data_IF_641373850906
#
_entry.id   IF_641373850906
#
_cell.length_a   1.000
_cell.length_b   1.000
_cell.length_c   1.000
_cell.angle_alpha   90.00
_cell.angle_beta   90.00
_cell.angle_gamma   90.00
#
_symmetry.space_group_name_H-M   'P 1'
#
loop_
_entity.id
_entity.type
_entity.pdbx_description
1 polymer ?
#
# COMPACT_ATOMS: atom_id res chain seq x y z
N UNK A 1 -5.21 -7.40 -11.77
CA UNK A 1 -3.71 -7.52 -12.57
C UNK A 1 -3.07 -7.66 -11.58
N UNK A 2 -2.95 -6.73 -10.34
CA UNK A 2 -2.40 -6.51 -9.01
C UNK A 2 -2.51 -7.90 -8.52
N UNK A 3 -3.93 -7.66 -8.12
CA UNK A 3 -4.42 -8.46 -7.22
C UNK A 3 -4.02 -10.46 -7.49
N UNK A 4 -3.95 -10.92 -8.95
CA UNK A 4 -3.53 -11.97 -9.12
C UNK A 4 -2.12 -12.20 -9.38
N UNK A 5 -1.02 -11.24 -9.10
CA UNK A 5 0.52 -11.41 -9.02
C UNK A 5 0.54 -10.99 -7.75
N UNK A 6 0.11 -10.55 -6.77
CA UNK A 6 0.36 -9.86 -5.48
C UNK A 6 -1.11 -10.72 -4.76
N UNK A 7 -0.84 -11.82 -4.02
CA UNK A 7 -2.76 -12.57 -3.66
C UNK A 7 -2.64 -11.92 -2.23
N UNK A 8 -1.60 -11.49 -1.67
CA UNK A 8 -1.59 -10.67 -0.21
C UNK A 8 -2.11 -8.97 -0.32
N UNK A 9 -1.98 -8.60 -1.75
CA UNK A 9 -1.93 -6.77 -2.23
C UNK A 9 -3.58 -7.33 -1.47
N UNK A 10 -3.93 -6.01 -0.73
CA UNK A 10 -5.40 -5.01 -0.38
C UNK A 10 -5.35 -4.24 -0.97
N UNK A 11 -6.65 -3.65 -1.60
CA UNK A 11 -7.03 -2.81 -2.78
C UNK A 11 -7.95 -1.64 -1.68
N UNK A 12 -7.66 -0.62 -1.48
CA UNK A 12 -8.34 -0.10 -0.68
C UNK A 12 -9.31 1.12 -1.36
N UNK A 13 -10.30 1.70 -0.58
CA UNK A 13 -11.30 2.45 -1.67
C UNK A 13 -10.72 4.19 -2.18
N UNK A 14 -9.35 4.77 -1.44
CA UNK A 14 -9.10 5.29 -1.60
C UNK A 14 -8.12 5.28 -3.03
N UNK A 15 -8.30 4.61 -4.07
CA UNK A 15 -7.54 4.53 -5.15
C UNK A 15 -5.62 3.44 -4.19
N UNK A 16 -5.83 3.53 -3.14
CA UNK A 16 -4.62 3.03 -2.74
C UNK A 16 -4.19 1.55 -2.58
N UNK A 17 -2.95 0.77 -2.85
CA UNK A 17 -2.90 -0.69 -2.58
C UNK A 17 -2.01 -0.81 -1.05
N UNK A 18 -2.23 -1.72 -0.84
CA UNK A 18 -1.29 -2.15 0.61
C UNK A 18 -0.37 -3.32 0.03
N UNK A 19 0.67 -3.62 0.14
CA UNK A 19 1.49 -4.43 0.34
C UNK A 19 2.36 -4.96 0.74
N UNK A 20 2.28 -6.40 1.25
CA UNK A 20 2.67 -6.96 2.68
C UNK A 20 4.79 -7.47 1.69
N UNK A 21 5.22 -7.18 2.47
CA UNK A 21 6.99 -7.43 2.29
C UNK A 21 7.60 -8.30 3.21
N UNK A 22 8.22 -9.19 2.98
CA UNK A 22 9.52 -9.52 3.58
C UNK A 22 8.83 -10.39 4.43
N UNK A 23 7.64 -11.74 3.91
CA UNK A 23 7.35 -12.27 5.11
C UNK A 23 6.13 -11.65 5.87
N UNK A 24 5.64 -10.37 5.76
CA UNK A 24 4.56 -9.98 6.05
C UNK A 24 5.10 -8.98 7.81
N UNK A 25 6.38 -8.92 7.69
CA UNK A 25 7.24 -7.82 8.51
C UNK A 25 6.60 -6.59 8.45
N UNK A 26 6.74 -6.04 7.44
CA UNK A 26 6.27 -4.47 6.45
C UNK A 26 5.20 -4.41 5.76
N UNK A 27 4.39 -3.26 5.65
CA UNK A 27 3.45 -2.53 4.79
C UNK A 27 3.81 -1.82 4.01
N UNK A 28 3.35 -1.65 2.55
CA UNK A 28 4.24 -0.62 1.63
C UNK A 28 2.90 0.12 1.38
N UNK A 29 2.29 1.31 1.66
CA UNK A 29 1.06 1.98 1.30
C UNK A 29 1.33 2.79 -0.49
N UNK A 30 0.77 2.48 -1.32
CA UNK A 30 0.93 2.97 -2.55
C UNK A 30 -0.46 3.94 -2.87
N UNK A 31 -0.64 5.19 -3.59
CA UNK A 31 -1.51 5.74 -4.23
C UNK A 31 -1.30 5.10 -5.72
N UNK A 32 -2.37 4.32 -6.88
CA UNK A 32 -1.69 4.55 -8.16
C UNK A 32 -3.02 5.30 -9.01
N UNK A 33 -2.12 5.69 -9.77
CA UNK A 33 -2.80 6.65 -11.07
C UNK A 33 -2.89 5.66 -12.20
N UNK A 34 -3.75 4.75 -12.21
CA UNK A 34 -3.64 3.96 -13.27
C UNK A 34 -3.58 4.33 -14.64
N UNK A 35 -4.31 5.58 -14.61
CA UNK A 35 -4.71 6.46 -16.21
C UNK A 35 -3.22 6.63 -16.79
N UNK A 36 -2.26 7.02 -15.56
CA UNK A 36 -1.16 7.77 -16.18
C UNK A 36 0.27 6.75 -16.10
N UNK A 37 -0.05 5.69 -15.61
CA UNK A 37 0.41 4.68 -15.18
C UNK A 37 1.97 5.06 -14.04
N UNK A 38 1.46 6.02 -12.76
CA UNK A 38 2.44 6.19 -11.91
C UNK A 38 1.87 5.58 -10.98
N UNK A 39 3.14 5.38 -9.86
CA UNK A 39 2.70 4.87 -8.30
C UNK A 39 3.49 5.40 -7.53
N UNK A 40 2.69 6.25 -6.53
CA UNK A 40 3.31 7.15 -5.78
C UNK A 40 3.49 6.23 -4.38
N UNK A 41 4.45 6.34 -3.32
CA UNK A 41 4.56 5.26 -1.86
C UNK A 41 4.03 6.65 -1.18
N UNK A 42 3.27 6.22 -0.38
CA UNK A 42 2.96 6.68 0.72
C UNK A 42 3.19 6.58 2.17
N UNK A 43 3.49 5.62 2.06
CA UNK A 43 4.09 4.98 3.58
C UNK A 43 4.71 3.72 3.31
N UNK A 44 6.13 3.40 3.99
CA UNK A 44 7.01 2.35 4.38
C UNK A 44 6.96 1.84 5.66
N UNK A 45 6.48 1.15 5.98
CA UNK A 45 6.89 0.45 7.95
C UNK A 45 6.51 -0.66 8.13
N UNK A 46 7.05 -0.95 9.33
CA UNK A 46 6.82 -1.97 10.02
C UNK A 46 4.79 -2.92 10.43
N UNK A 47 4.69 -3.53 10.48
CA UNK A 47 3.34 -4.08 10.84
C UNK A 47 3.07 -3.20 11.96
N UNK A 48 3.60 -3.07 13.10
CA UNK A 48 3.31 -2.51 13.68
C UNK A 48 2.67 -0.85 13.61
N UNK A 49 4.21 -0.22 12.85
CA UNK A 49 3.60 1.61 12.14
C UNK A 49 2.84 1.72 11.84
N UNK A 50 2.25 0.54 10.63
CA UNK A 50 1.05 0.58 10.09
C UNK A 50 -0.52 0.44 10.59
N UNK A 51 -0.21 -0.32 11.79
CA UNK A 51 -1.46 -0.32 12.39
C UNK A 51 -1.36 1.01 13.28
N UNK A 52 -0.80 1.83 13.44
CA UNK A 52 -0.87 3.61 14.25
C UNK A 52 -1.44 4.29 13.14
N UNK A 53 -1.30 3.77 11.94
CA UNK A 53 -1.56 5.27 10.40
C UNK A 53 -3.12 4.84 10.00
N UNK A 54 -3.50 5.74 9.73
CA UNK A 54 -4.81 5.58 8.64
C UNK A 54 -4.34 5.47 6.98
N UNK A 55 -4.30 3.89 6.54
CA UNK A 55 -3.79 3.81 4.84
C UNK A 55 -4.96 4.14 4.17
N UNK A 56 -5.81 4.73 4.25
CA UNK A 56 -6.93 5.71 2.94
C UNK A 56 -5.90 6.97 3.14
N UNK A 57 -5.48 7.68 4.60
CA UNK A 57 -5.32 8.85 4.12
C UNK A 57 -4.00 9.01 4.48
N UNK A 58 -3.25 8.13 5.26
CA UNK A 58 -1.63 8.53 5.48
C UNK A 58 -0.88 8.94 4.14
N UNK A 59 -0.25 10.07 4.30
CA UNK A 59 0.86 11.47 3.39
C UNK A 59 2.30 11.23 3.37
N UNK A 60 2.85 10.22 3.87
CA UNK A 60 4.68 10.42 4.61
C UNK A 60 5.22 10.87 3.46
N UNK A 61 5.21 10.94 2.24
CA UNK A 61 5.72 10.93 0.88
C UNK A 61 5.54 11.62 -0.72
#
# INVERSE_FOLDING_TARGET
DIKRQFATASILKSRRVVFNLKGNDYRVVVAVAYNMGFVYVKFIGTHAEYDTIDADTVDQY
#
